data_IF_185494096785
#
_entry.id   IF_185494096785
#
_cell.length_a   1.000
_cell.length_b   1.000
_cell.length_c   1.000
_cell.angle_alpha   90.00
_cell.angle_beta   90.00
_cell.angle_gamma   90.00
#
_symmetry.space_group_name_H-M   'P 1'
#
loop_
_entity.id
_entity.type
_entity.pdbx_description
1 polymer ?
#
# COMPACT_ATOMS: atom_id res chain seq x y z
N UNK A 1 -0.75 -15.65 -7.44
CA UNK A 1 0.07 -15.42 -8.67
C UNK A 1 -1.08 -14.81 -9.81
N UNK A 2 -1.09 -13.69 -10.26
CA UNK A 2 -1.13 -12.64 -11.24
C UNK A 2 0.25 -12.52 -12.17
N UNK A 3 0.07 -13.14 -13.28
CA UNK A 3 0.80 -13.62 -14.23
C UNK A 3 0.90 -12.05 -14.81
N UNK A 4 2.75 -11.49 -14.55
CA UNK A 4 2.98 -11.02 -15.75
C UNK A 4 2.96 -10.99 -17.09
N UNK A 5 2.26 -10.26 -17.78
CA UNK A 5 1.47 -10.50 -18.96
C UNK A 5 2.93 -9.88 -20.44
N UNK A 6 3.50 -10.65 -20.21
CA UNK A 6 4.72 -10.32 -21.67
C UNK A 6 4.64 -11.58 -22.65
N UNK A 7 4.16 -10.80 -24.05
CA UNK A 7 3.90 -11.55 -24.99
C UNK A 7 4.81 -12.66 -25.32
N UNK A 8 4.00 -13.85 -26.20
CA UNK A 8 4.36 -14.60 -27.34
C UNK A 8 3.86 -15.58 -27.33
N UNK A 9 2.22 -15.81 -28.56
CA UNK A 9 2.01 -16.93 -28.88
C UNK A 9 3.08 -17.87 -29.87
N UNK A 10 3.36 -19.05 -30.24
CA UNK A 10 1.98 -19.60 -30.63
C UNK A 10 1.29 -21.24 -30.14
N UNK A 11 0.53 -21.05 -30.90
CA UNK A 11 -0.67 -22.62 -31.07
C UNK A 11 -0.84 -23.19 -29.75
N UNK A 12 -1.96 -24.04 -30.00
CA UNK A 12 -3.01 -25.29 -30.03
C UNK A 12 -2.77 -26.22 -28.63
N UNK A 13 -3.47 -26.66 -27.72
CA UNK A 13 -3.89 -27.93 -27.67
C UNK A 13 -5.48 -27.66 -26.50
N UNK A 14 -5.69 -28.97 -27.51
CA UNK A 14 -7.52 -28.88 -26.61
C UNK A 14 -7.45 -29.15 -25.26
N UNK A 15 -8.30 -29.71 -24.09
CA UNK A 15 -8.95 -30.13 -22.61
C UNK A 15 -9.48 -28.79 -21.76
N UNK A 16 -10.30 -28.42 -21.21
CA UNK A 16 -11.65 -29.58 -21.15
C UNK A 16 -12.53 -28.74 -20.10
N UNK A 17 -13.68 -29.24 -20.48
CA UNK A 17 -14.86 -28.45 -20.15
C UNK A 17 -15.52 -28.60 -18.74
N UNK A 18 -16.16 -27.80 -18.12
CA UNK A 18 -17.45 -27.95 -17.08
C UNK A 18 -16.82 -28.53 -15.35
N UNK A 19 -17.80 -27.83 -14.60
CA UNK A 19 -19.60 -27.70 -14.61
C UNK A 19 -19.56 -26.76 -14.50
N UNK A 20 -21.25 -25.89 -15.15
CA UNK A 20 -22.07 -24.73 -14.42
C UNK A 20 -22.83 -25.21 -13.62
N UNK A 21 -22.93 -24.14 -12.76
CA UNK A 21 -24.68 -24.52 -12.04
C UNK A 21 -25.39 -23.97 -12.08
N UNK A 22 -26.71 -23.58 -12.23
CA UNK A 22 -27.06 -23.18 -13.10
C UNK A 22 -28.17 -21.91 -11.97
N UNK A 23 -28.32 -20.94 -12.75
CA UNK A 23 -29.48 -19.89 -11.93
C UNK A 23 -31.14 -20.17 -12.36
N UNK A 24 -31.80 -19.75 -11.11
CA UNK A 24 -33.33 -19.38 -11.72
C UNK A 24 -33.67 -18.06 -10.51
N UNK A 25 -34.66 -17.53 -11.06
CA UNK A 25 -34.93 -16.28 -10.44
C UNK A 25 -35.62 -15.94 -9.76
N UNK A 26 -35.84 -14.80 -8.81
CA UNK A 26 -36.94 -14.32 -7.78
C UNK A 26 -37.13 -12.74 -6.99
N UNK A 27 -37.37 -11.78 -8.35
CA UNK A 27 -37.94 -10.49 -7.81
C UNK A 27 -37.69 -9.24 -7.13
N UNK A 28 -37.42 -7.86 -7.92
CA UNK A 28 -37.25 -6.99 -7.40
C UNK A 28 -37.92 -6.70 -6.37
N UNK A 29 -37.33 -5.89 -5.51
CA UNK A 29 -37.66 -4.63 -4.66
C UNK A 29 -36.69 -3.62 -4.39
N UNK A 30 -36.94 -2.20 -4.78
CA UNK A 30 -36.98 -1.01 -4.39
C UNK A 30 -36.33 -0.55 -2.76
N UNK A 31 -35.26 0.06 -2.40
CA UNK A 31 -35.28 0.84 -1.18
C UNK A 31 -33.73 1.23 -1.68
N UNK A 32 -34.27 3.01 -0.70
CA UNK A 32 -33.32 4.19 -0.91
C UNK A 32 -31.92 3.63 0.04
N UNK A 33 -30.86 4.81 0.36
CA UNK A 33 -29.82 4.74 0.33
C UNK A 33 -29.64 5.38 1.88
N UNK A 34 -29.25 3.99 2.52
CA UNK A 34 -28.83 4.38 4.02
C UNK A 34 -27.25 4.96 4.74
N UNK A 35 -27.49 5.62 5.18
CA UNK A 35 -26.39 6.73 5.45
C UNK A 35 -25.07 5.29 6.64
N UNK A 36 -24.11 6.16 6.13
CA UNK A 36 -22.90 5.49 7.05
C UNK A 36 -22.88 6.09 8.46
N UNK A 37 -23.38 4.99 9.06
CA UNK A 37 -22.84 5.89 10.56
C UNK A 37 -21.51 4.99 11.11
N UNK A 38 -21.12 6.58 11.70
CA UNK A 38 -20.35 6.13 13.00
C UNK A 38 -20.13 5.23 13.97
N UNK A 39 -19.11 4.54 14.62
CA UNK A 39 -19.49 3.72 15.02
C UNK A 39 -18.20 4.19 16.74
N UNK A 40 -19.24 4.57 17.59
CA UNK A 40 -18.62 4.20 18.77
C UNK A 40 -17.77 3.16 19.70
N UNK A 41 -17.02 3.52 20.06
CA UNK A 41 -16.50 2.38 21.92
C UNK A 41 -17.58 1.72 22.85
N UNK A 42 -17.72 0.70 23.10
CA UNK A 42 -17.53 0.32 24.68
C UNK A 42 -18.22 -1.60 24.20
N UNK A 43 -17.29 -1.91 25.31
CA UNK A 43 -16.81 -2.25 26.63
C UNK A 43 -16.21 -3.27 27.07
N UNK A 44 -15.24 -2.85 27.90
CA UNK A 44 -14.34 -3.84 28.57
C UNK A 44 -15.53 -4.80 29.67
N UNK A 45 -14.99 -6.26 30.34
CA UNK A 45 -14.96 -7.06 30.76
C UNK A 45 -14.54 -8.13 31.29
N UNK A 46 -13.29 -8.01 31.66
CA UNK A 46 -12.66 -8.67 32.84
C UNK A 46 -13.11 -10.40 33.30
N UNK A 47 -11.28 -10.53 34.03
CA UNK A 47 -10.91 -12.21 34.68
C UNK A 47 -11.02 -12.81 34.34
N UNK A 48 -10.49 -13.45 34.86
CA UNK A 48 -9.86 -14.66 35.18
C UNK A 48 -8.57 -15.72 35.28
N UNK A 49 -7.24 -15.28 36.24
CA UNK A 49 -6.33 -16.23 36.37
C UNK A 49 -6.39 -17.78 36.62
N UNK A 50 -6.07 -19.06 36.79
CA UNK A 50 -5.03 -19.27 37.55
C UNK A 50 -3.53 -19.85 36.77
N UNK A 51 -2.88 -20.08 37.60
CA UNK A 51 -1.47 -20.85 37.55
C UNK A 51 -1.82 -22.44 38.10
N UNK A 52 -0.92 -22.92 38.03
CA UNK A 52 0.38 -23.21 38.61
C UNK A 52 1.44 -23.91 37.86
N UNK A 53 2.45 -23.95 38.48
CA UNK A 53 4.22 -24.18 37.68
C UNK A 53 4.25 -25.71 37.68
N UNK A 54 5.27 -26.14 37.19
CA UNK A 54 6.13 -27.63 37.20
C UNK A 54 7.23 -27.11 36.63
N UNK A 55 8.17 -27.06 37.23
CA UNK A 55 9.66 -27.47 37.25
C UNK A 55 10.10 -28.70 36.69
N UNK A 56 10.61 -28.69 35.60
CA UNK A 56 11.78 -30.07 35.46
C UNK A 56 13.03 -29.32 34.50
N UNK A 57 14.06 -29.67 35.51
CA UNK A 57 15.62 -30.12 35.12
C UNK A 57 16.02 -29.47 33.81
N UNK A 58 17.56 -28.85 33.64
CA UNK A 58 18.45 -29.10 32.84
C UNK A 58 18.84 -30.38 32.84
N UNK A 59 19.67 -30.45 30.96
CA UNK A 59 20.68 -31.14 30.41
C UNK A 59 21.21 -30.40 29.52
N UNK A 60 22.76 -30.30 29.85
CA UNK A 60 23.63 -29.85 28.93
C UNK A 60 24.43 -30.69 27.89
N UNK A 61 25.11 -30.34 27.11
CA UNK A 61 26.36 -30.53 25.95
C UNK A 61 25.49 -31.34 24.93
N UNK A 62 26.17 -31.18 23.66
CA UNK A 62 25.65 -31.94 22.16
C UNK A 62 26.11 -31.04 21.44
N UNK A 63 27.20 -30.23 21.12
CA UNK A 63 28.12 -29.80 19.97
C UNK A 63 28.31 -30.56 19.16
N UNK A 64 28.37 -31.11 17.68
CA UNK A 64 28.72 -31.27 16.75
C UNK A 64 28.13 -30.04 15.67
N UNK A 65 29.13 -29.74 15.01
CA UNK A 65 29.63 -28.88 13.78
C UNK A 65 29.15 -29.86 12.88
N UNK A 66 28.65 -29.13 12.01
CA UNK A 66 28.54 -29.14 9.95
C UNK A 66 28.43 -28.05 9.28
N UNK A 67 29.32 -27.74 8.68
CA UNK A 67 29.79 -26.75 7.59
C UNK A 67 29.16 -27.11 6.78
N UNK A 68 27.68 -26.29 6.02
CA UNK A 68 27.16 -26.00 4.75
C UNK A 68 27.13 -24.73 4.09
N UNK A 69 28.18 -24.47 3.13
CA UNK A 69 27.97 -23.38 2.31
C UNK A 69 26.98 -22.71 1.78
N UNK A 70 25.88 -22.35 2.39
CA UNK A 70 24.98 -21.34 1.37
C UNK A 70 25.61 -20.06 1.23
N UNK A 71 25.77 -19.73 0.34
CA UNK A 71 26.57 -18.98 -0.39
C UNK A 71 25.23 -18.01 -0.57
N UNK A 72 24.96 -17.20 1.09
CA UNK A 72 24.61 -15.79 0.42
C UNK A 72 24.87 -14.82 -0.64
N UNK A 73 23.78 -14.51 -2.10
CA UNK A 73 24.26 -13.99 -2.49
C UNK A 73 24.44 -12.16 -1.86
N UNK A 74 25.21 -12.14 -1.67
CA UNK A 74 25.51 -10.49 -1.33
C UNK A 74 25.05 -9.82 -2.26
N UNK A 75 23.62 -9.19 -2.80
CA UNK A 75 22.99 -8.42 -3.71
C UNK A 75 24.41 -7.10 -3.37
N UNK A 76 24.98 -7.01 -4.42
CA UNK A 76 26.11 -5.83 -4.25
C UNK A 76 25.40 -4.49 -4.12
N UNK A 77 25.49 -3.78 -2.97
CA UNK A 77 25.07 -2.79 -2.82
C UNK A 77 25.74 -1.20 -2.93
N UNK A 78 26.24 -1.31 -4.34
CA UNK A 78 27.18 -0.44 -4.83
C UNK A 78 25.59 0.61 -5.55
N UNK A 79 24.80 1.13 -4.71
CA UNK A 79 24.76 2.50 -4.98
C UNK A 79 25.46 3.46 -5.19
N UNK A 80 25.40 3.60 -6.79
CA UNK A 80 25.88 4.57 -7.29
C UNK A 80 25.64 6.29 -6.71
N UNK A 81 24.58 6.23 -5.84
CA UNK A 81 24.34 7.49 -5.54
C UNK A 81 24.48 7.75 -4.06
N UNK A 82 25.17 9.04 -3.91
CA UNK A 82 25.68 9.55 -2.65
C UNK A 82 24.37 9.63 -1.96
N UNK A 83 23.76 9.64 -1.01
CA UNK A 83 22.50 9.64 -0.27
C UNK A 83 22.54 11.49 0.15
N UNK A 84 20.79 11.37 -0.38
CA UNK A 84 20.55 13.04 -0.38
C UNK A 84 20.83 13.69 1.01
N UNK A 85 21.91 14.79 1.38
CA UNK A 85 22.02 16.09 2.38
C UNK A 85 20.86 15.80 2.90
N UNK A 86 21.00 15.37 4.42
CA UNK A 86 19.79 15.52 5.36
C UNK A 86 18.59 17.10 5.26
N UNK A 87 17.73 16.95 5.14
CA UNK A 87 16.95 18.22 4.63
C UNK A 87 17.07 18.75 6.27
N UNK A 88 17.24 20.39 6.71
CA UNK A 88 17.50 21.43 7.42
C UNK A 88 15.88 21.31 7.47
N UNK A 89 15.01 21.28 8.89
CA UNK A 89 13.53 21.02 8.97
C UNK A 89 13.22 23.09 9.01
N UNK A 90 13.59 24.31 8.59
CA UNK A 90 13.89 25.08 8.93
C UNK A 90 12.89 25.64 7.10
N UNK A 91 12.67 24.88 6.51
CA UNK A 91 12.55 25.92 5.01
C UNK A 91 11.28 24.72 4.53
N UNK A 92 11.18 23.61 4.71
CA UNK A 92 9.89 22.47 4.24
C UNK A 92 8.33 23.15 4.04
N UNK A 93 8.07 23.97 2.60
CA UNK A 93 6.77 23.37 2.68
C UNK A 93 6.14 23.01 2.68
N UNK A 94 5.23 21.92 3.78
CA UNK A 94 4.58 20.74 4.06
C UNK A 94 3.31 21.13 3.31
N UNK A 95 2.66 22.48 2.38
CA UNK A 95 1.53 22.88 2.21
C UNK A 95 1.90 22.48 0.58
N UNK A 96 2.93 22.41 -0.04
CA UNK A 96 3.33 22.15 -1.33
C UNK A 96 2.82 20.56 -2.25
N UNK A 97 2.72 19.73 -1.30
CA UNK A 97 2.87 18.19 -1.73
C UNK A 97 1.58 17.52 -1.03
N UNK A 98 1.45 15.65 -1.14
CA UNK A 98 0.60 15.32 -0.91
C UNK A 98 0.89 14.34 -0.90
N UNK A 99 0.68 13.41 -0.09
CA UNK A 99 1.65 11.66 0.09
C UNK A 99 0.12 10.81 0.04
N UNK A 100 0.10 9.99 -1.05
CA UNK A 100 -1.04 9.01 -0.83
C UNK A 100 -0.11 7.66 -1.07
N UNK A 101 -0.01 6.58 -0.06
CA UNK A 101 0.48 5.54 -0.09
C UNK A 101 -0.88 4.49 -0.21
N UNK A 102 -0.43 3.40 -1.31
CA UNK A 102 -1.48 2.11 -0.99
C UNK A 102 -0.77 1.19 0.14
N UNK A 103 -1.66 0.38 0.29
CA UNK A 103 -1.82 -0.70 1.93
C UNK A 103 -1.25 -1.72 1.57
N UNK A 104 -1.57 -2.79 0.38
CA UNK A 104 -1.88 -4.20 0.07
C UNK A 104 -0.77 -4.05 -0.80
N UNK A 105 0.78 -4.92 -0.31
CA UNK A 105 1.64 -4.76 -1.22
C UNK A 105 2.66 -4.10 -0.96
N UNK A 106 2.14 -2.85 -0.86
CA UNK A 106 2.65 -1.13 -0.26
C UNK A 106 3.68 -1.20 0.99
N UNK A 107 2.55 -1.27 2.21
CA UNK A 107 3.02 -1.18 3.43
C UNK A 107 2.88 -2.38 4.22
N UNK A 108 2.31 -3.44 3.54
CA UNK A 108 1.82 -4.67 3.93
C UNK A 108 2.08 -5.70 3.30
N UNK A 109 2.92 -7.22 3.69
CA UNK A 109 3.19 -8.14 2.87
C UNK A 109 1.78 -8.86 2.21
N UNK A 110 0.66 -8.19 1.88
CA UNK A 110 -0.67 -9.07 1.87
C UNK A 110 -0.80 -10.42 0.69
N UNK A 111 -0.15 -9.95 -0.02
CA UNK A 111 -0.18 -11.47 -1.15
C UNK A 111 0.30 -12.65 -0.55
N UNK A 112 1.65 -12.07 0.20
CA UNK A 112 2.33 -13.55 1.02
C UNK A 112 1.52 -13.64 2.46
N UNK A 113 0.98 -12.42 3.08
CA UNK A 113 -0.26 -13.16 4.19
C UNK A 113 -1.00 -13.81 3.89
N UNK A 114 -1.53 -13.72 2.95
CA UNK A 114 -2.96 -14.58 2.12
C UNK A 114 -2.49 -15.70 1.53
N UNK A 115 -1.41 -16.04 1.12
CA UNK A 115 -0.63 -17.21 0.40
C UNK A 115 -0.23 -18.29 1.45
N UNK A 116 0.21 -17.26 2.89
CA UNK A 116 0.69 -18.43 4.13
C UNK A 116 -0.88 -18.23 5.06
N UNK A 117 -1.71 -17.85 5.33
CA UNK A 117 -3.25 -18.25 5.32
C UNK A 117 -3.78 -19.22 4.52
N UNK A 118 -4.03 -19.45 3.57
CA UNK A 118 -4.31 -20.57 2.40
C UNK A 118 -3.39 -22.22 2.78
N UNK A 119 -1.95 -22.32 3.07
CA UNK A 119 -1.77 -22.97 3.21
C UNK A 119 -1.45 -23.32 4.82
N UNK A 120 -1.88 -22.31 5.97
CA UNK A 120 -1.94 -22.66 7.25
C UNK A 120 -3.62 -22.84 7.81
N UNK A 121 -4.39 -22.45 6.95
CA UNK A 121 -5.51 -22.95 7.22
C UNK A 121 -6.17 -24.40 7.19
N UNK A 122 -5.40 -25.21 8.39
CA UNK A 122 -5.79 -26.49 8.61
C UNK A 122 -7.04 -26.95 9.52
N UNK A 123 -7.47 -27.85 9.54
CA UNK A 123 -8.56 -28.33 10.25
C UNK A 123 -8.97 -28.11 11.63
N UNK A 124 -9.24 -27.03 12.20
CA UNK A 124 -9.11 -27.00 13.49
C UNK A 124 -9.07 -25.36 14.76
N UNK A 125 -8.05 -24.45 13.45
CA UNK A 125 -7.60 -23.57 13.97
C UNK A 125 -8.37 -22.34 13.53
N UNK A 126 -8.83 -21.23 14.66
CA UNK A 126 -9.52 -19.89 14.26
C UNK A 126 -8.89 -19.03 13.75
N UNK A 127 -9.41 -18.18 12.14
CA UNK A 127 -8.66 -17.33 11.82
C UNK A 127 -7.54 -16.58 12.84
N UNK A 128 -8.23 -15.93 13.64
CA UNK A 128 -7.11 -15.20 15.06
C UNK A 128 -5.93 -16.00 14.99
N UNK A 129 -5.86 -17.63 15.42
CA UNK A 129 -4.75 -17.96 15.42
C UNK A 129 -4.13 -18.37 14.03
N UNK A 130 -4.41 -18.33 13.37
CA UNK A 130 -3.98 -18.28 11.70
C UNK A 130 -3.28 -16.94 11.81
N UNK A 131 -3.57 -16.06 11.64
CA UNK A 131 -2.82 -14.73 11.40
C UNK A 131 -2.12 -13.97 12.95
N UNK A 132 -2.23 -14.54 13.78
CA UNK A 132 -0.82 -14.55 15.05
C UNK A 132 -0.23 -15.03 14.35
N UNK A 133 0.39 -16.64 14.01
CA UNK A 133 0.92 -17.47 13.86
C UNK A 133 1.72 -17.02 12.35
N UNK A 134 1.28 -16.48 11.54
CA UNK A 134 1.75 -15.53 10.50
C UNK A 134 2.46 -14.63 11.01
N UNK A 135 1.99 -13.31 12.13
CA UNK A 135 2.51 -12.61 12.03
C UNK A 135 3.70 -13.03 13.11
N UNK A 136 3.80 -13.38 13.83
CA UNK A 136 5.18 -14.35 14.58
C UNK A 136 6.04 -14.58 13.58
N UNK A 137 5.65 -15.38 12.48
CA UNK A 137 6.88 -15.85 11.29
C UNK A 137 7.07 -14.66 10.57
N UNK A 138 6.23 -13.64 10.50
CA UNK A 138 6.66 -11.98 9.80
C UNK A 138 8.20 -11.45 10.84
N UNK A 139 7.61 -12.04 12.06
CA UNK A 139 8.54 -11.00 12.98
C UNK A 139 10.04 -11.86 13.16
N UNK A 140 9.80 -13.31 13.21
CA UNK A 140 11.16 -13.83 12.80
C UNK A 140 11.81 -13.24 11.80
N UNK A 141 11.35 -13.66 10.77
CA UNK A 141 11.86 -13.25 9.20
C UNK A 141 12.65 -12.06 8.97
N UNK A 142 11.59 -10.80 9.54
CA UNK A 142 12.48 -9.34 9.99
C UNK A 142 12.61 -9.10 10.84
N UNK A 143 13.21 -10.12 11.71
CA UNK A 143 13.70 -9.66 12.86
C UNK A 143 13.32 -8.21 13.55
N UNK A 144 12.11 -8.61 13.82
CA UNK A 144 11.01 -7.66 14.25
C UNK A 144 10.82 -6.14 13.59
N UNK A 145 11.54 -6.44 12.82
CA UNK A 145 11.90 -4.68 11.60
C UNK A 145 11.15 -4.32 10.82
N UNK A 146 9.65 -5.32 10.46
CA UNK A 146 8.95 -4.66 9.42
C UNK A 146 8.30 -3.64 10.40
N UNK A 147 7.83 -3.77 10.95
CA UNK A 147 6.56 -2.39 12.08
C UNK A 147 7.23 -1.17 12.32
N UNK A 148 8.61 -0.99 12.33
CA UNK A 148 9.32 0.02 12.75
C UNK A 148 9.52 0.14 11.56
N UNK A 149 10.09 -0.36 10.26
CA UNK A 149 10.13 0.88 8.88
C UNK A 149 8.74 0.92 8.62
N UNK A 150 7.76 0.54 8.40
CA UNK A 150 6.30 0.68 8.05
C UNK A 150 6.46 2.30 8.64
N UNK A 151 6.64 1.90 10.09
CA UNK A 151 6.21 3.63 11.25
C UNK A 151 7.07 4.55 10.34
N UNK A 152 8.41 4.27 10.51
CA UNK A 152 9.47 5.16 9.91
C UNK A 152 9.08 5.79 8.44
N UNK A 153 8.27 4.96 7.77
CA UNK A 153 8.29 5.64 6.20
C UNK A 153 7.20 6.36 5.80
N UNK A 154 6.01 6.26 7.08
CA UNK A 154 4.79 7.20 7.37
C UNK A 154 4.96 8.42 8.57
N UNK A 155 6.09 8.50 8.96
CA UNK A 155 6.61 9.74 9.70
C UNK A 155 7.67 10.45 8.57
N UNK A 156 7.99 9.63 8.68
CA UNK A 156 9.43 10.60 7.13
C UNK A 156 8.25 10.86 5.89
N UNK A 157 6.95 10.38 5.36
CA UNK A 157 5.81 11.64 4.42
C UNK A 157 5.57 12.48 5.80
N UNK A 158 5.38 12.32 6.65
CA UNK A 158 4.28 12.96 7.32
C UNK A 158 4.81 14.59 7.86
N UNK A 159 6.07 14.57 8.45
CA UNK A 159 7.70 15.48 8.28
C UNK A 159 7.20 16.47 7.52
N UNK A 160 7.34 15.68 6.38
CA UNK A 160 7.49 16.40 5.04
C UNK A 160 6.46 17.36 4.59
N UNK A 161 5.13 16.57 4.82
CA UNK A 161 3.90 17.21 4.40
C UNK A 161 2.97 17.16 5.64
N UNK A 162 1.85 18.04 5.49
CA UNK A 162 0.73 18.20 6.05
C UNK A 162 0.26 16.71 5.90
N UNK A 163 -0.50 16.38 5.05
CA UNK A 163 -1.46 15.43 4.07
C UNK A 163 -0.36 14.79 3.39
N UNK A 164 -1.53 13.00 4.07
CA UNK A 164 -0.59 11.79 4.54
C UNK A 164 -1.79 10.90 4.32
N UNK A 165 -2.25 10.44 3.45
CA UNK A 165 -3.25 9.60 3.25
C UNK A 165 -3.30 7.82 2.60
N UNK A 166 -3.75 6.90 3.40
CA UNK A 166 -3.42 5.35 2.69
C UNK A 166 -5.08 5.37 1.98
N UNK A 167 -4.72 5.25 0.56
CA UNK A 167 -5.90 4.61 -0.18
C UNK A 167 -5.89 3.26 -1.12
N UNK A 168 -6.59 2.16 -0.46
CA UNK A 168 -6.94 1.39 -1.08
C UNK A 168 -7.61 0.43 -1.91
N UNK A 169 -7.53 0.05 -2.84
CA UNK A 169 -8.65 -0.86 -3.61
C UNK A 169 -9.01 -2.07 -2.94
N UNK A 170 -8.72 -2.42 -1.25
CA UNK A 170 -9.59 -3.62 -0.54
C UNK A 170 -11.19 -3.55 -0.76
N UNK A 171 -11.68 -4.77 -1.24
CA UNK A 171 -12.71 -5.10 -1.70
C UNK A 171 -13.86 -5.35 -0.13
N UNK A 172 -12.78 -5.83 0.59
CA UNK A 172 -13.33 -6.07 2.13
C UNK A 172 -13.05 -5.41 3.53
N UNK A 173 -14.06 -4.80 4.12
CA UNK A 173 -13.91 -4.32 5.35
C UNK A 173 -13.00 -5.25 5.92
N UNK A 174 -13.37 -6.34 6.07
CA UNK A 174 -12.87 -7.70 7.02
C UNK A 174 -11.35 -7.22 6.88
N UNK A 175 -10.29 -7.70 5.68
CA UNK A 175 -9.37 -6.93 5.40
C UNK A 175 -8.69 -5.76 6.44
N UNK A 176 -9.67 -5.15 6.49
CA UNK A 176 -9.01 -3.81 7.55
C UNK A 176 -9.16 -4.21 8.94
N UNK A 177 -10.04 -5.21 9.39
CA UNK A 177 -10.29 -5.64 10.16
C UNK A 177 -9.02 -6.29 10.83
N UNK A 178 -8.39 -7.51 9.82
CA UNK A 178 -6.89 -8.38 10.08
C UNK A 178 -6.22 -7.45 10.14
N UNK A 179 -6.07 -6.13 9.16
CA UNK A 179 -4.53 -5.47 9.45
C UNK A 179 -4.09 -4.65 10.53
N UNK A 180 -5.61 -4.65 11.34
CA UNK A 180 -6.11 -3.35 12.64
C UNK A 180 -5.85 -4.54 13.49
N UNK A 181 -5.80 -5.75 13.69
CA UNK A 181 -5.14 -6.51 14.86
C UNK A 181 -3.81 -7.54 14.59
N UNK A 182 -3.40 -7.19 13.25
CA UNK A 182 -1.85 -7.82 13.42
C UNK A 182 -0.91 -6.86 13.38
N UNK A 183 -1.34 -5.19 12.97
CA UNK A 183 -0.53 -4.24 13.58
C UNK A 183 -0.88 -2.83 14.30
N UNK A 184 -1.00 -3.18 15.07
CA UNK A 184 -1.61 -1.87 16.24
C UNK A 184 -0.78 -1.23 16.33
N UNK A 185 0.59 -1.25 16.56
CA UNK A 185 1.43 0.09 16.88
C UNK A 185 1.38 0.86 15.18
N UNK A 186 0.54 0.49 14.15
CA UNK A 186 0.70 1.13 12.71
C UNK A 186 -0.76 1.42 13.06
N UNK A 187 -1.76 1.19 13.20
CA UNK A 187 -3.43 1.63 13.49
C UNK A 187 -2.67 2.67 14.75
N UNK A 188 -1.88 2.67 15.74
CA UNK A 188 -1.68 3.60 17.20
C UNK A 188 -1.67 4.80 15.74
N UNK A 189 -0.42 4.84 15.53
CA UNK A 189 0.50 6.04 14.59
C UNK A 189 -0.31 6.29 13.54
N UNK A 190 -1.50 6.01 12.74
CA UNK A 190 -2.11 6.44 11.67
C UNK A 190 -3.24 7.29 12.79
N UNK A 191 -3.76 7.15 13.98
CA UNK A 191 -4.32 7.98 14.68
C UNK A 191 -4.16 9.10 15.13
N UNK A 192 -2.58 8.74 15.68
CA UNK A 192 -2.07 9.69 16.30
C UNK A 192 -1.73 11.16 15.16
N UNK A 193 -1.33 10.38 14.03
CA UNK A 193 -1.07 11.48 12.70
C UNK A 193 -1.90 11.59 12.00
N UNK A 194 -3.43 11.45 12.20
CA UNK A 194 -4.28 11.74 11.85
C UNK A 194 -3.76 11.21 10.03
N UNK A 195 -3.72 10.09 9.98
CA UNK A 195 -3.61 9.71 8.76
C UNK A 195 -4.68 8.89 8.28
N UNK A 196 -5.47 8.80 7.20
CA UNK A 196 -6.64 7.89 7.45
C UNK A 196 -6.55 6.73 6.49
N UNK A 197 -6.72 5.43 6.68
CA UNK A 197 -7.00 4.75 5.31
C UNK A 197 -8.64 4.80 4.36
N UNK A 198 -8.52 5.11 3.39
CA UNK A 198 -9.80 5.78 2.98
C UNK A 198 -9.67 4.34 1.77
N UNK A 199 -10.75 3.19 1.50
CA UNK A 199 -11.20 2.25 0.84
C UNK A 199 -11.78 3.34 -0.53
N UNK A 200 -11.48 2.69 -1.69
CA UNK A 200 -11.90 3.06 -3.03
C UNK A 200 -13.26 2.07 -3.10
N UNK A 201 -14.22 2.67 -2.87
CA UNK A 201 -15.55 2.31 -3.06
C UNK A 201 -16.46 2.88 -4.63
N UNK A 202 -16.19 1.93 -5.77
CA UNK A 202 -16.51 2.29 -6.97
C UNK A 202 -17.83 1.76 -6.95
N UNK A 203 -18.45 2.78 -7.77
CA UNK A 203 -19.95 2.79 -7.94
C UNK A 203 -19.96 1.90 -9.08
N UNK A 204 -21.63 1.21 -9.21
CA UNK A 204 -21.84 0.45 -9.92
C UNK A 204 -21.13 -0.94 -10.17
N UNK A 205 -21.60 -1.72 -11.14
CA UNK A 205 -21.43 -2.85 -11.19
C UNK A 205 -19.84 -3.30 -11.81
N UNK A 206 -18.90 -4.12 -11.07
CA UNK A 206 -17.99 -4.32 -11.17
C UNK A 206 -17.78 -5.18 -12.51
N UNK A 207 -16.75 -4.76 -13.59
CA UNK A 207 -16.42 -5.66 -14.71
C UNK A 207 -16.22 -7.26 -14.51
N UNK A 208 -16.01 -7.86 -15.50
CA UNK A 208 -15.22 -9.54 -15.76
C UNK A 208 -14.17 -9.14 -15.21
N UNK A 209 -13.31 -9.87 -14.74
CA UNK A 209 -11.65 -9.68 -14.28
C UNK A 209 -10.79 -9.69 -15.87
N UNK A 210 -11.44 -10.76 -16.72
CA UNK A 210 -11.31 -11.20 -17.99
C UNK A 210 -11.16 -9.96 -19.24
N UNK A 211 -11.91 -8.95 -18.63
CA UNK A 211 -12.07 -7.88 -19.68
C UNK A 211 -11.20 -6.54 -18.56
N UNK A 212 -9.94 -7.02 -19.26
CA UNK A 212 -8.71 -6.40 -18.51
C UNK A 212 -8.89 -4.78 -18.45
N UNK A 213 -9.47 -4.22 -19.47
CA UNK A 213 -9.28 -2.91 -19.64
C UNK A 213 -10.44 -2.25 -18.68
N UNK A 214 -11.94 -2.54 -18.74
CA UNK A 214 -12.65 -2.08 -18.24
C UNK A 214 -12.59 -2.19 -16.95
N UNK A 215 -12.44 -3.68 -16.52
CA UNK A 215 -11.55 -4.12 -15.00
C UNK A 215 -10.77 -3.11 -14.41
N UNK A 216 -9.83 -2.86 -15.33
CA UNK A 216 -8.90 -1.37 -14.70
C UNK A 216 -9.23 0.02 -14.52
N UNK A 217 -9.95 -0.03 -15.53
CA UNK A 217 -10.87 1.30 -15.57
C UNK A 217 -11.42 1.78 -14.26
N UNK A 218 -12.19 0.38 -14.43
CA UNK A 218 -12.90 0.73 -12.68
C UNK A 218 -12.06 1.00 -11.57
N UNK A 219 -11.46 -0.26 -11.61
CA UNK A 219 -10.37 -0.06 -9.85
C UNK A 219 -9.78 1.46 -9.77
N UNK A 220 -9.00 1.60 -11.43
CA UNK A 220 -8.27 2.68 -11.33
C UNK A 220 -9.08 4.10 -10.97
N UNK A 221 -10.01 4.38 -11.70
CA UNK A 221 -11.22 5.23 -11.65
C UNK A 221 -11.80 5.27 -10.56
N UNK A 222 -11.67 4.43 -9.26
CA UNK A 222 -12.27 4.41 -8.50
C UNK A 222 -10.98 5.41 -7.32
N UNK A 223 -9.60 4.38 -7.13
CA UNK A 223 -8.89 5.00 -6.53
C UNK A 223 -8.28 6.59 -7.33
N UNK A 224 -8.54 6.58 -8.03
CA UNK A 224 -8.83 8.23 -8.49
C UNK A 224 -9.26 9.06 -8.05
N UNK A 225 -10.55 8.94 -7.92
CA UNK A 225 -11.30 9.63 -7.59
C UNK A 225 -10.79 10.04 -5.97
N UNK A 226 -10.92 9.18 -5.30
CA UNK A 226 -10.33 9.04 -3.56
C UNK A 226 -8.42 10.21 -3.66
N UNK A 227 -7.68 10.03 -4.23
CA UNK A 227 -6.64 11.16 -5.02
C UNK A 227 -7.55 12.51 -4.54
N UNK A 228 -8.29 12.66 -5.50
CA UNK A 228 -8.63 14.14 -5.54
C UNK A 228 -9.96 14.43 -4.47
N UNK A 229 -10.44 13.41 -3.94
CA UNK A 229 -11.06 13.93 -2.54
C UNK A 229 -9.95 14.26 -1.54
N UNK A 230 -8.90 13.52 -1.19
CA UNK A 230 -7.47 13.76 -0.51
C UNK A 230 -7.20 14.95 -1.10
N UNK A 231 -7.09 15.72 -1.92
CA UNK A 231 -6.33 16.97 -2.88
C UNK A 231 -7.29 17.92 -2.37
N UNK A 232 -8.47 17.77 -2.66
CA UNK A 232 -9.77 18.29 -1.76
C UNK A 232 -9.60 19.22 -0.78
N UNK A 233 -9.61 18.20 -0.05
CA UNK A 233 -9.40 18.31 1.53
C UNK A 233 -8.12 18.84 2.11
N UNK A 234 -6.77 18.56 1.50
CA UNK A 234 -5.97 19.45 1.26
C UNK A 234 -6.21 20.44 1.57
N UNK A 235 -6.58 21.23 0.31
CA UNK A 235 -7.09 22.53 0.40
C UNK A 235 -7.33 23.30 1.16
N UNK A 236 -8.60 22.56 1.53
CA UNK A 236 -9.75 23.03 2.42
C UNK A 236 -9.57 23.58 3.80
N UNK A 237 -8.39 22.17 4.19
CA UNK A 237 -7.36 22.34 5.40
C UNK A 237 -6.27 23.47 5.86
N UNK A 238 -6.23 24.33 4.52
CA UNK A 238 -4.87 25.34 4.21
C UNK A 238 -5.22 26.50 3.54
N UNK A 239 -6.37 27.35 4.38
CA UNK A 239 -6.83 28.26 3.73
C UNK A 239 -6.07 29.66 4.00
N UNK A 240 -5.90 29.94 2.91
CA UNK A 240 -4.45 31.47 2.36
C UNK A 240 -3.88 30.62 1.15
N UNK A 241 -3.60 29.23 0.90
CA UNK A 241 -2.52 28.94 -0.13
C UNK A 241 -3.00 29.19 -1.28
N UNK A 242 -3.48 30.03 -1.71
CA UNK A 242 -4.83 30.09 -2.83
C UNK A 242 -4.20 29.36 -3.98
N UNK A 243 -4.94 28.51 -4.54
CA UNK A 243 -4.97 28.42 -5.97
C UNK A 243 -3.43 27.23 -6.39
N UNK A 244 -2.94 27.11 -5.53
CA UNK A 244 -1.60 26.30 -5.84
C UNK A 244 -1.45 24.99 -5.65
N UNK A 245 -1.30 24.65 -6.65
CA UNK A 245 -0.99 23.36 -7.13
C UNK A 245 -0.12 22.41 -6.56
N UNK A 246 -0.66 20.75 -5.99
CA UNK A 246 0.51 20.35 -5.11
C UNK A 246 0.85 19.38 -5.91
N UNK A 247 2.45 18.74 -5.69
CA UNK A 247 3.11 17.46 -6.01
C UNK A 247 2.55 16.42 -5.23
N UNK A 248 1.77 16.08 -6.29
CA UNK A 248 0.79 14.06 -5.84
C UNK A 248 2.19 13.48 -5.66
N UNK A 249 2.36 12.95 -4.58
CA UNK A 249 3.58 11.91 -4.55
C UNK A 249 2.42 10.19 -4.04
N UNK A 250 2.14 9.26 -5.08
CA UNK A 250 1.78 8.44 -4.59
C UNK A 250 2.83 6.93 -5.12
N UNK A 251 2.42 6.34 -3.86
CA UNK A 251 3.60 4.75 -3.37
C UNK A 251 2.55 3.87 -3.77
N UNK A 252 2.60 2.96 -4.60
CA UNK A 252 2.08 1.55 -4.68
C UNK A 252 3.10 0.32 -5.15
N UNK A 253 2.32 -0.73 -5.02
CA UNK A 253 2.61 -1.77 -5.24
C UNK A 253 2.26 -2.44 -7.58
N UNK A 254 1.21 -1.49 -7.96
CA UNK A 254 0.04 -1.91 -8.81
C UNK A 254 -0.04 -0.50 -9.63
N UNK A 255 -0.11 -0.66 -11.35
CA UNK A 255 -0.60 -0.02 -11.98
C UNK A 255 -1.74 1.37 -11.82
N UNK A 256 -2.27 0.56 -10.50
CA UNK A 256 -4.04 1.90 -10.27
C UNK A 256 -3.61 2.66 -9.93
N UNK A 257 -2.27 3.04 -8.89
CA UNK A 257 -1.51 4.07 -8.38
C UNK A 257 -1.20 5.54 -9.31
N UNK A 258 -0.33 4.86 -10.30
CA UNK A 258 0.34 5.26 -11.43
C UNK A 258 -0.19 5.81 -12.06
N UNK A 259 -1.65 4.95 -12.86
CA UNK A 259 -2.46 5.77 -13.44
C UNK A 259 -3.24 6.31 -13.05
N UNK A 260 -3.65 5.86 -11.61
CA UNK A 260 -4.69 7.49 -10.33
C UNK A 260 -3.98 8.71 -10.72
N UNK A 261 -2.97 8.58 -10.43
CA UNK A 261 -1.89 10.13 -9.97
C UNK A 261 -1.53 10.65 -11.51
N UNK A 262 -1.16 9.89 -12.37
CA UNK A 262 -1.11 10.55 -14.16
C UNK A 262 -2.00 11.06 -14.74
N UNK A 263 -3.39 10.46 -14.08
CA UNK A 263 -4.17 11.03 -14.82
C UNK A 263 -5.03 11.98 -14.50
N UNK A 264 -5.18 12.03 -12.92
CA UNK A 264 -5.47 13.32 -12.78
C UNK A 264 -4.72 14.06 -12.31
N UNK A 265 -3.32 14.38 -12.78
CA UNK A 265 -2.41 15.21 -13.07
C UNK A 265 -2.80 15.65 -14.35
N UNK A 266 -3.14 15.08 -15.30
CA UNK A 266 -3.68 15.24 -16.44
C UNK A 266 -4.86 16.11 -16.68
N UNK A 267 -6.03 15.49 -15.99
CA UNK A 267 -7.16 16.05 -16.28
C UNK A 267 -7.67 17.11 -15.67
N UNK A 268 -6.81 16.96 -13.82
CA UNK A 268 -6.91 18.59 -13.47
C UNK A 268 -5.40 19.14 -12.99
N UNK A 269 -4.78 19.41 -14.21
CA UNK A 269 -3.83 20.80 -14.36
C UNK A 269 -3.80 21.63 -13.30
N UNK A 270 -5.05 22.66 -13.31
CA UNK A 270 -4.84 23.43 -12.12
C UNK A 270 -4.64 22.38 -10.40
N UNK A 271 -5.13 21.63 -10.34
CA UNK A 271 -5.13 20.89 -8.80
C UNK A 271 -3.67 19.99 -8.39
N UNK A 272 -2.88 19.45 -9.73
CA UNK A 272 -1.74 18.50 -9.56
C UNK A 272 -0.99 19.49 -10.69
N UNK A 273 0.48 19.62 -9.78
CA UNK A 273 1.46 20.22 -10.82
C UNK A 273 2.43 19.38 -11.49
N UNK A 274 2.71 18.17 -10.38
CA UNK A 274 3.60 16.59 -10.68
C UNK A 274 2.93 15.75 -10.16
N UNK A 275 3.13 14.94 -10.68
CA UNK A 275 2.14 13.31 -10.34
C UNK A 275 3.82 12.81 -10.20
N UNK A 276 4.16 12.26 -8.51
CA UNK A 276 5.29 11.70 -8.62
C UNK A 276 4.94 10.20 -8.26
N UNK A 277 5.59 8.98 -8.98
CA UNK A 277 5.51 7.90 -8.30
C UNK A 277 6.53 7.02 -8.26
N UNK A 278 6.25 6.48 -6.95
CA UNK A 278 6.92 5.56 -6.32
C UNK A 278 6.73 3.93 -6.38
N UNK A 279 7.39 3.38 -7.40
CA UNK A 279 6.66 2.08 -7.60
C UNK A 279 7.06 0.82 -6.91
N UNK A 280 6.37 0.32 -6.24
CA UNK A 280 6.69 -1.14 -5.30
C UNK A 280 6.40 -2.61 -6.23
N UNK A 281 7.13 -3.83 -5.76
CA UNK A 281 7.02 -5.11 -6.44
C UNK A 281 5.45 -5.98 -4.99
N UNK A 282 4.72 -6.07 -5.41
CA UNK A 282 3.37 -7.19 -5.11
C UNK A 282 4.59 -8.61 -4.80
N UNK A 283 3.71 -9.14 -4.16
CA UNK A 283 3.89 -10.63 -3.66
C UNK A 283 5.36 -10.88 -3.32
N UNK A 284 5.90 -9.97 -2.23
CA UNK A 284 7.47 -10.52 -1.72
C UNK A 284 7.64 -11.19 -0.46
N UNK A 285 7.85 -12.16 -0.10
CA UNK A 285 8.53 -12.64 1.04
C UNK A 285 8.92 -11.67 2.17
N UNK A 286 8.33 -11.84 3.64
CA UNK A 286 8.70 -10.73 4.60
C UNK A 286 10.28 -9.97 4.62
N UNK A 287 11.20 -10.95 4.26
CA UNK A 287 12.40 -10.43 4.15
C UNK A 287 13.05 -9.25 3.18
N UNK A 288 12.21 -9.56 1.78
CA UNK A 288 12.21 -8.45 0.98
C UNK A 288 11.65 -7.37 0.50
N UNK A 289 10.63 -7.89 1.20
CA UNK A 289 9.27 -6.93 2.16
C UNK A 289 9.97 -5.56 2.84
N UNK A 290 10.60 -5.96 3.71
CA UNK A 290 11.78 -5.15 4.88
C UNK A 290 12.68 -4.40 3.87
N UNK A 291 13.25 -4.85 2.95
CA UNK A 291 14.21 -4.55 1.89
C UNK A 291 13.43 -3.48 1.22
N UNK A 292 11.89 -3.78 0.68
CA UNK A 292 11.34 -2.50 -0.31
C UNK A 292 10.99 -1.52 1.11
N UNK A 293 10.68 -1.86 1.96
CA UNK A 293 10.16 -0.88 2.91
C UNK A 293 11.32 0.49 3.47
N UNK A 294 12.41 -0.30 3.33
CA UNK A 294 14.20 0.74 3.45
C UNK A 294 14.52 1.50 2.00
N UNK A 295 13.58 0.70 0.77
CA UNK A 295 14.07 1.89 -0.43
C UNK A 295 12.71 2.27 -0.70
N UNK A 296 11.94 2.21 0.21
CA UNK A 296 10.61 3.73 0.18
C UNK A 296 10.75 4.50 0.95
N UNK A 297 11.39 4.19 2.09
CA UNK A 297 11.92 5.26 2.83
C UNK A 297 12.94 6.32 1.91
N UNK A 298 14.17 5.82 1.21
CA UNK A 298 14.95 6.54 0.43
C UNK A 298 14.17 7.07 -0.78
N UNK A 299 13.25 6.24 -1.52
CA UNK A 299 12.56 6.51 -2.92
C UNK A 299 11.72 8.17 -2.33
N UNK A 300 11.04 8.42 -0.84
CA UNK A 300 10.22 9.43 -0.47
C UNK A 300 11.30 11.02 -0.13
N UNK A 301 12.72 10.47 0.18
CA UNK A 301 13.30 11.32 0.40
C UNK A 301 13.91 12.14 -1.21
N UNK A 302 14.47 11.39 -2.30
CA UNK A 302 14.30 11.50 -4.19
C UNK A 302 13.64 11.85 -4.55
N UNK A 303 11.49 11.82 -4.78
CA UNK A 303 11.09 12.49 -5.01
C UNK A 303 10.32 13.73 -4.30
N UNK A 304 10.57 13.95 -3.10
CA UNK A 304 10.03 15.06 -2.47
C UNK A 304 11.06 16.57 -3.23
N UNK A 305 12.44 15.89 -2.97
CA UNK A 305 13.28 16.62 -3.50
C UNK A 305 13.49 16.82 -5.03
N UNK A 306 13.19 16.30 -5.97
CA UNK A 306 13.43 16.24 -7.24
C UNK A 306 12.13 17.46 -7.41
N UNK A 307 12.17 18.23 -8.53
CA UNK A 307 11.60 19.34 -8.44
C UNK A 307 11.15 19.56 -10.34
N UNK A 308 11.68 18.20 -11.25
CA UNK A 308 11.86 18.57 -12.74
C UNK A 308 11.24 16.70 -13.29
N UNK A 309 10.37 16.75 -14.14
CA UNK A 309 10.07 15.56 -14.78
C UNK A 309 11.32 14.54 -15.00
N UNK A 310 11.31 13.81 -14.79
CA UNK A 310 11.91 12.40 -14.38
C UNK A 310 11.88 11.21 -14.94
N UNK A 311 12.62 10.70 -15.73
CA UNK A 311 12.72 9.31 -16.13
C UNK A 311 12.07 7.93 -15.22
N UNK A 312 11.60 6.75 -15.21
CA UNK A 312 11.87 5.85 -14.03
C UNK A 312 13.44 5.31 -13.84
N UNK A 313 13.51 5.71 -11.98
CA UNK A 313 14.63 5.51 -11.85
C UNK A 313 14.60 4.83 -10.36
N UNK A 314 15.95 3.71 -10.83
CA UNK A 314 15.68 3.09 -9.20
C UNK A 314 16.36 3.02 -8.03
N UNK A 315 15.54 2.82 -6.96
CA UNK A 315 16.28 3.16 -5.40
C UNK A 315 16.79 2.13 -4.77
N UNK A 316 16.41 0.65 -5.36
CA UNK A 316 16.76 -0.19 -4.83
C UNK A 316 15.94 -1.03 -4.62
N UNK A 317 15.67 -2.37 -4.11
CA UNK A 317 14.98 -3.62 -3.95
C UNK A 317 13.94 -3.47 -5.18
N UNK A 318 13.78 -3.02 -6.39
CA UNK A 318 12.83 -3.29 -7.35
C UNK A 318 11.74 -2.01 -7.09
N UNK A 319 12.29 -1.29 -5.87
CA UNK A 319 11.35 0.34 -6.27
C UNK A 319 12.04 1.39 -6.87
N UNK A 320 11.25 1.73 -7.98
CA UNK A 320 11.69 2.82 -8.72
C UNK A 320 10.82 3.87 -8.15
N UNK A 321 11.18 4.82 -8.88
CA UNK A 321 10.40 6.21 -8.81
C UNK A 321 10.40 7.13 -10.11
N UNK A 322 9.63 7.19 -10.61
CA UNK A 322 9.38 8.31 -12.20
C UNK A 322 8.24 9.77 -11.92
N UNK A 323 8.75 11.09 -12.46
CA UNK A 323 8.35 12.28 -12.15
C UNK A 323 7.42 12.59 -13.89
N UNK A 324 6.38 12.81 -13.62
CA UNK A 324 5.09 13.44 -14.69
C UNK A 324 5.38 15.13 -14.17
N UNK A 325 5.71 15.81 -15.69
CA UNK A 325 5.31 16.94 -15.32
C UNK A 325 3.74 17.20 -15.84
N UNK A 326 3.05 17.93 -15.34
CA UNK A 326 1.57 18.31 -15.84
C UNK A 326 1.85 19.30 -17.39
N UNK A 327 1.27 18.97 -18.60
CA UNK A 327 0.95 20.41 -19.97
C UNK A 327 1.22 21.57 -19.51
N UNK A 328 1.74 22.81 -20.01
CA UNK A 328 1.90 23.64 -19.67
C UNK A 328 0.20 24.74 -19.88
N UNK A 329 -0.31 24.73 -18.58
CA UNK A 329 -1.59 25.91 -19.60
C UNK A 329 -0.83 27.08 -20.30
N UNK A 330 -0.72 26.98 -21.56
CA UNK A 330 -1.31 27.90 -22.34
C UNK A 330 -1.70 29.35 -21.85
N UNK A 331 -1.35 30.51 -21.09
CA UNK A 331 -2.02 31.37 -21.09
C UNK A 331 -3.17 31.94 -22.51
N UNK A 332 -4.17 31.44 -22.34
CA UNK A 332 -5.83 32.26 -23.57
C UNK A 332 -5.14 33.23 -23.35
N UNK A 333 -4.55 33.94 -24.01
CA UNK A 333 -4.96 34.98 -25.06
C UNK A 333 -6.11 35.61 -25.12
N UNK A 334 -7.04 36.39 -24.40
CA UNK A 334 -8.36 36.77 -24.62
C UNK A 334 -7.90 37.97 -25.84
N UNK A 335 -8.29 37.68 -26.83
CA UNK A 335 -8.59 38.29 -28.08
C UNK A 335 -9.74 39.65 -27.78
N UNK A 336 -9.34 40.46 -27.18
CA UNK A 336 -10.30 41.33 -27.12
C UNK A 336 -10.88 41.92 -28.45
#
# INVERSE_FOLDING_TARGET
MLLTLSRKCPASGNMGASASVAMLPGQSSVSKPGACRHWDHLERSDLSTPTPAVECETCSLGQESDDSDASCDTWDTTSVFAPPLPLSPKSVDRTSTVFIFDLDDTLIPTEWIRSSYAAQKEDGRTAAEVYQAILQEINVRTRNELVPHILKALRKAKSLCNTVAIVTNARSPRWLGVFESMFPEVIQLLNEEDIPIIRSCPQGREPNIYESSAYFSYWMNAKKRKFEEVIRRHREKMPGTGLKRVDLISIGDNDFEEFAATNLAVESPQSVRFAKVVRCRPGLAPEHFLAQLRAIQRAIDCVFMERSPREATLVGSGVTYRIHGTPSLKPLHSKV
#
